data_IF_669465206196
#
_entry.id   IF_669465206196
#
_cell.length_a   1.000
_cell.length_b   1.000
_cell.length_c   1.000
_cell.angle_alpha   90.00
_cell.angle_beta   90.00
_cell.angle_gamma   90.00
#
_symmetry.space_group_name_H-M   'P 1'
#
loop_
_entity.id
_entity.type
_entity.pdbx_description
1 polymer ?
#
# COMPACT_ATOMS: atom_id res chain seq x y z
N UNK A 1 18.10 28.84 -29.38
CA UNK A 1 18.85 28.35 -28.07
C UNK A 1 18.23 26.81 -28.13
N UNK A 2 18.95 26.06 -28.50
CA UNK A 2 19.03 24.24 -28.69
C UNK A 2 19.33 23.87 -27.09
N UNK A 3 18.13 23.64 -26.83
CA UNK A 3 18.12 22.95 -24.88
C UNK A 3 19.18 22.00 -25.35
N UNK A 4 20.51 21.99 -24.16
CA UNK A 4 20.59 20.73 -23.76
C UNK A 4 20.19 19.53 -23.32
N UNK A 5 21.11 18.73 -23.78
CA UNK A 5 20.43 17.09 -23.39
C UNK A 5 19.73 17.06 -21.80
N UNK A 6 18.45 16.79 -21.47
CA UNK A 6 17.88 16.74 -20.52
C UNK A 6 17.92 15.06 -20.15
N UNK A 7 18.60 14.46 -19.75
CA UNK A 7 18.23 13.24 -18.47
C UNK A 7 17.52 13.04 -18.20
N UNK A 8 16.23 12.40 -18.06
CA UNK A 8 15.08 12.45 -17.38
C UNK A 8 14.97 11.31 -16.17
N UNK A 9 15.42 11.79 -14.98
CA UNK A 9 15.14 11.03 -13.62
C UNK A 9 13.97 10.45 -13.32
N UNK A 10 13.97 9.28 -12.43
CA UNK A 10 13.26 8.44 -12.05
C UNK A 10 11.94 9.93 -11.61
N UNK A 11 11.69 10.49 -11.18
CA UNK A 11 11.17 11.87 -10.70
C UNK A 11 10.38 12.38 -11.98
N UNK A 12 11.05 12.41 -13.08
CA UNK A 12 10.28 12.87 -14.47
C UNK A 12 9.25 12.13 -15.21
N UNK A 13 9.75 10.63 -14.80
CA UNK A 13 8.90 9.36 -15.29
C UNK A 13 7.75 8.76 -15.18
N UNK A 14 7.21 9.44 -14.44
CA UNK A 14 5.31 9.57 -14.08
C UNK A 14 4.91 10.52 -13.68
N UNK A 15 3.86 10.87 -14.54
CA UNK A 15 2.29 11.36 -13.94
C UNK A 15 2.13 11.88 -12.55
N UNK A 16 2.55 12.81 -11.75
CA UNK A 16 2.33 12.90 -10.25
C UNK A 16 0.51 12.36 -10.28
N UNK A 17 0.65 11.14 -8.61
CA UNK A 17 -0.47 10.75 -8.54
C UNK A 17 -1.80 11.48 -8.21
N UNK A 18 -1.01 13.17 -8.07
CA UNK A 18 -2.46 13.88 -8.02
C UNK A 18 -2.26 14.90 -9.09
N UNK A 19 -3.21 14.56 -10.04
CA UNK A 19 -4.00 15.95 -10.95
C UNK A 19 -4.71 16.86 -10.06
N UNK A 20 -4.27 17.57 -9.74
CA UNK A 20 -5.04 18.80 -9.69
C UNK A 20 -4.41 19.69 -10.65
N UNK A 21 -4.28 19.23 -12.27
CA UNK A 21 -4.16 20.53 -13.09
C UNK A 21 -5.84 21.37 -13.31
N UNK A 22 -5.62 22.49 -12.68
CA UNK A 22 -6.43 23.90 -12.70
C UNK A 22 -6.00 23.64 -14.52
N UNK A 23 -6.84 23.29 -15.23
CA UNK A 23 -6.25 23.61 -16.83
C UNK A 23 -5.70 25.23 -16.81
N UNK A 24 -4.54 25.33 -17.71
CA UNK A 24 -4.54 27.12 -17.68
C UNK A 24 -5.48 27.94 -18.31
N UNK A 25 -6.18 29.21 -17.27
CA UNK A 25 -7.19 29.78 -17.63
C UNK A 25 -8.58 28.82 -17.30
N UNK A 26 -8.98 28.32 -16.41
CA UNK A 26 -10.04 28.18 -15.28
C UNK A 26 -10.19 29.29 -14.20
N UNK A 27 -11.27 29.97 -14.15
CA UNK A 27 -11.39 30.58 -12.51
C UNK A 27 -11.43 29.89 -11.25
N UNK A 28 -10.77 30.41 -10.57
CA UNK A 28 -10.56 29.52 -9.58
C UNK A 28 -11.94 29.78 -8.30
N UNK A 29 -13.33 29.53 -8.51
CA UNK A 29 -14.34 29.93 -7.65
C UNK A 29 -14.87 29.08 -7.01
N UNK A 30 -14.27 27.87 -7.15
CA UNK A 30 -14.50 26.45 -6.83
C UNK A 30 -13.90 26.29 -5.65
N UNK A 31 -12.60 26.65 -5.28
CA UNK A 31 -11.37 26.02 -4.64
C UNK A 31 -10.48 27.09 -3.58
N UNK A 32 -11.31 28.54 -3.76
CA UNK A 32 -11.21 29.44 -3.21
C UNK A 32 -10.51 29.84 -1.68
N UNK A 33 -11.12 28.40 -0.67
CA UNK A 33 -11.24 28.41 0.88
C UNK A 33 -10.12 27.07 1.10
N UNK A 34 -9.77 27.12 -0.23
CA UNK A 34 -8.56 25.91 0.42
C UNK A 34 -7.16 26.44 0.42
N UNK A 35 -7.07 27.59 0.19
CA UNK A 35 -5.75 28.43 0.61
C UNK A 35 -5.43 28.86 1.59
N UNK A 36 -6.25 28.85 2.41
CA UNK A 36 -6.90 29.32 3.92
C UNK A 36 -6.41 28.28 4.78
N UNK A 37 -6.54 27.14 4.48
CA UNK A 37 -6.39 25.59 5.24
C UNK A 37 -4.80 25.16 4.97
N UNK A 38 -4.55 25.39 4.42
CA UNK A 38 -2.56 24.26 3.80
C UNK A 38 -1.80 25.82 3.52
N UNK A 39 -1.03 25.94 4.20
CA UNK A 39 0.18 26.63 3.89
C UNK A 39 1.22 26.11 3.15
N UNK A 40 1.40 25.15 2.39
CA UNK A 40 1.92 23.82 1.57
C UNK A 40 1.70 22.78 0.76
N UNK A 41 1.04 23.38 -0.42
CA UNK A 41 0.74 22.32 -1.43
C UNK A 41 2.50 22.30 -1.86
N UNK A 42 2.89 21.17 -1.22
CA UNK A 42 3.85 20.13 -2.10
C UNK A 42 4.11 18.69 -1.13
N UNK A 43 3.20 18.25 -1.01
CA UNK A 43 3.99 17.21 0.16
C UNK A 43 3.42 15.55 -0.78
N UNK A 44 4.61 15.40 -1.24
CA UNK A 44 4.63 13.80 -2.12
C UNK A 44 4.44 12.68 -1.21
N UNK A 45 3.32 11.37 -1.26
CA UNK A 45 2.92 10.77 -1.02
C UNK A 45 4.41 9.93 -0.95
N UNK A 46 5.03 10.30 -1.26
CA UNK A 46 6.50 9.39 -1.28
C UNK A 46 7.18 9.76 0.81
N UNK A 47 7.01 11.43 1.23
CA UNK A 47 7.45 10.72 2.51
C UNK A 47 7.13 10.23 3.14
N UNK A 48 5.84 9.93 2.96
CA UNK A 48 4.69 8.76 4.06
C UNK A 48 5.27 7.37 3.68
N UNK A 49 5.38 7.14 2.51
CA UNK A 49 5.98 5.92 2.13
C UNK A 49 7.38 5.81 2.28
N UNK A 50 8.30 6.73 2.50
CA UNK A 50 9.47 6.53 2.88
C UNK A 50 10.12 6.70 4.40
N UNK A 51 8.66 7.56 5.50
CA UNK A 51 8.79 7.29 6.22
C UNK A 51 8.16 6.21 7.13
N UNK A 52 6.85 5.80 6.32
CA UNK A 52 6.50 3.83 6.81
C UNK A 52 7.22 2.96 6.60
N UNK A 53 8.45 3.30 5.27
CA UNK A 53 9.39 2.02 5.09
C UNK A 53 10.44 1.96 6.45
N UNK A 54 10.83 3.16 6.22
CA UNK A 54 11.58 3.63 7.75
C UNK A 54 11.44 2.50 8.86
N UNK A 55 10.31 2.99 9.59
CA UNK A 55 9.16 2.42 10.89
C UNK A 55 9.06 1.07 10.46
N UNK A 56 8.59 0.34 8.98
CA UNK A 56 8.78 -0.68 8.95
C UNK A 56 10.41 -1.89 9.08
N UNK A 57 11.38 -1.15 8.98
CA UNK A 57 12.33 -1.90 8.79
C UNK A 57 13.07 -1.57 10.31
N UNK A 58 12.96 -0.09 11.29
CA UNK A 58 13.01 -0.54 12.84
C UNK A 58 12.32 -1.40 13.04
N UNK A 59 11.17 -1.72 13.15
CA UNK A 59 10.32 -2.75 13.89
C UNK A 59 10.58 -4.49 13.44
N UNK A 60 11.64 -4.07 12.13
CA UNK A 60 11.86 -5.57 12.31
C UNK A 60 13.39 -6.16 12.46
N UNK A 61 13.81 -5.07 12.27
CA UNK A 61 15.34 -4.65 13.04
C UNK A 61 15.26 -5.12 14.38
N UNK A 62 14.42 -4.74 15.33
CA UNK A 62 14.42 -4.84 16.56
C UNK A 62 13.49 -6.01 16.83
N UNK A 63 13.02 -6.66 16.24
CA UNK A 63 12.04 -7.88 16.08
C UNK A 63 10.77 -7.28 17.12
N UNK A 64 10.33 -6.35 16.83
CA UNK A 64 9.24 -5.63 17.26
C UNK A 64 7.60 -6.13 16.87
N UNK A 65 6.93 -7.21 17.33
CA UNK A 65 5.90 -7.48 16.48
C UNK A 65 4.80 -6.04 15.97
N UNK A 66 4.07 -6.23 15.16
CA UNK A 66 3.45 -4.79 14.83
C UNK A 66 1.96 -5.60 14.16
N UNK A 67 0.98 -4.76 14.06
CA UNK A 67 -0.16 -4.96 13.09
C UNK A 67 -0.87 -4.07 12.59
N UNK A 68 -0.93 -4.05 11.54
CA UNK A 68 -1.23 -3.31 10.86
C UNK A 68 -2.50 -3.05 9.96
N UNK A 69 -3.71 -2.15 10.12
CA UNK A 69 -4.90 -2.90 9.70
C UNK A 69 -6.35 -1.23 9.36
N UNK A 70 -7.03 -1.67 8.53
CA UNK A 70 -7.67 -0.44 8.17
C UNK A 70 -8.78 -0.05 9.47
N UNK A 71 -8.64 -0.57 10.35
CA UNK A 71 -9.55 0.42 11.47
C UNK A 71 -9.00 0.70 13.00
N UNK A 72 -9.40 1.30 13.10
CA UNK A 72 -9.04 1.78 14.57
C UNK A 72 -8.90 1.14 15.92
N UNK A 73 -8.64 -0.13 16.29
CA UNK A 73 -9.31 -0.76 17.06
C UNK A 73 -8.16 -1.00 18.08
N UNK A 74 -8.42 -1.24 19.16
CA UNK A 74 -7.23 -1.56 20.66
C UNK A 74 -6.29 -2.20 20.01
N UNK A 75 -6.21 -3.42 19.66
CA UNK A 75 -5.34 -4.24 19.78
C UNK A 75 -4.28 -4.27 18.37
N UNK A 76 -4.83 -2.84 17.36
CA UNK A 76 -3.93 -2.56 16.02
C UNK A 76 -2.64 -1.65 16.86
N UNK A 77 -1.83 -1.70 16.34
CA UNK A 77 -0.77 -0.70 16.67
C UNK A 77 -0.75 0.42 15.22
N UNK A 78 -0.90 0.18 14.18
CA UNK A 78 -0.67 1.26 13.66
C UNK A 78 -2.01 0.95 12.48
N UNK A 79 -2.81 1.91 12.00
CA UNK A 79 -4.28 1.86 11.06
C UNK A 79 -3.91 2.56 10.29
N UNK A 80 -4.65 2.17 9.08
CA UNK A 80 -4.36 3.05 7.29
C UNK A 80 -5.63 3.91 7.52
N UNK A 81 -5.33 5.24 7.34
CA UNK A 81 -5.99 6.33 7.55
C UNK A 81 -6.51 6.37 5.76
N UNK A 82 -8.25 7.37 6.24
CA UNK A 82 -9.01 7.47 4.85
C UNK A 82 -7.86 8.90 4.06
N UNK A 83 -8.22 8.53 2.90
CA UNK A 83 -7.63 9.87 2.16
C UNK A 83 -8.59 10.90 2.66
N UNK A 84 -8.20 12.02 3.85
CA UNK A 84 -8.57 13.47 3.91
C UNK A 84 -8.91 14.12 2.75
N UNK A 85 -8.03 14.50 1.35
CA UNK A 85 -8.39 14.91 -0.16
C UNK A 85 -8.99 14.45 -0.67
N UNK A 86 -9.49 13.22 -0.93
CA UNK A 86 -10.74 12.60 -1.54
C UNK A 86 -11.60 12.35 -1.27
N UNK A 87 -11.99 12.81 -0.02
CA UNK A 87 -13.33 12.55 0.66
C UNK A 87 -14.64 13.50 0.32
N UNK A 88 -15.79 13.68 -0.42
CA UNK A 88 -16.01 14.56 -0.45
C UNK A 88 -17.01 15.85 0.78
N UNK A 89 -16.51 14.97 1.75
CA UNK A 89 -16.68 15.74 3.25
C UNK A 89 -15.50 15.09 3.80
N UNK A 90 -14.79 16.01 4.45
CA UNK A 90 -13.92 15.50 5.58
C UNK A 90 -15.01 15.06 6.87
N UNK A 91 -15.32 13.98 6.56
CA UNK A 91 -15.52 12.65 7.63
C UNK A 91 -14.03 12.42 8.61
N UNK A 92 -13.33 14.21 9.04
CA UNK A 92 -12.77 13.60 10.28
C UNK A 92 -13.27 12.63 11.10
N UNK A 93 -13.15 11.38 11.25
CA UNK A 93 -13.34 10.42 11.93
C UNK A 93 -12.00 10.68 12.55
N UNK A 94 -12.14 11.68 13.29
CA UNK A 94 -11.72 11.93 14.69
C UNK A 94 -12.08 10.26 15.39
N UNK A 95 -11.31 9.19 14.64
CA UNK A 95 -11.10 8.12 15.51
C UNK A 95 -9.94 8.58 17.14
N UNK A 96 -10.54 9.10 17.79
CA UNK A 96 -10.74 9.65 19.57
C UNK A 96 -10.27 8.61 19.90
N UNK A 97 -11.24 7.36 19.58
CA UNK A 97 -11.17 5.96 20.15
C UNK A 97 -9.91 5.61 21.01
N UNK A 98 -8.55 5.66 19.98
CA UNK A 98 -7.10 5.69 20.73
C UNK A 98 -6.17 6.28 19.82
N UNK A 99 -6.08 7.76 20.61
CA UNK A 99 -5.38 8.42 20.15
C UNK A 99 -3.60 8.33 20.11
N UNK A 100 -2.96 7.68 20.56
CA UNK A 100 -1.28 7.36 20.62
C UNK A 100 -1.37 6.07 19.90
N UNK A 101 -1.93 5.88 18.69
CA UNK A 101 -1.70 4.89 17.52
C UNK A 101 -1.11 5.60 16.32
N UNK A 102 -0.09 4.54 15.41
CA UNK A 102 0.68 5.06 14.38
C UNK A 102 -0.48 5.38 13.06
N UNK A 103 -0.78 5.82 12.43
CA UNK A 103 -1.67 6.83 11.50
C UNK A 103 -0.83 6.37 10.33
N UNK A 104 -1.21 5.63 9.19
CA UNK A 104 -0.53 5.49 7.78
C UNK A 104 -1.15 5.78 7.07
N UNK A 105 -0.99 6.54 5.42
CA UNK A 105 -1.73 6.63 4.59
C UNK A 105 -2.21 5.55 4.16
N UNK A 106 -3.66 5.66 3.57
CA UNK A 106 -4.14 4.50 3.28
C UNK A 106 -4.03 3.77 2.07
N UNK A 107 -3.59 5.06 0.78
CA UNK A 107 -3.11 5.13 -0.29
C UNK A 107 -1.64 3.70 -0.13
N UNK A 108 -0.92 4.49 0.47
CA UNK A 108 0.11 3.25 0.51
C UNK A 108 -0.28 1.89 0.47
N UNK A 109 -0.98 1.30 0.88
CA UNK A 109 -1.88 0.09 0.37
C UNK A 109 -1.60 -0.60 -1.62
N UNK A 110 -1.82 0.57 -2.00
CA UNK A 110 -1.97 1.01 -3.51
C UNK A 110 -0.07 0.82 -4.49
N UNK A 111 0.52 -0.04 -3.90
CA UNK A 111 1.47 -0.05 -4.37
C UNK A 111 1.78 1.08 -5.73
N UNK A 112 0.65 0.50 -6.75
CA UNK A 112 1.29 0.39 -8.01
C UNK A 112 1.53 2.33 -8.30
N UNK A 113 1.21 3.12 -7.00
CA UNK A 113 1.49 4.60 -7.30
C UNK A 113 2.88 5.07 -6.82
N UNK A 114 4.02 3.52 -6.32
CA UNK A 114 4.90 3.89 -5.58
C UNK A 114 6.13 3.12 -6.33
N UNK A 115 5.73 2.52 -6.66
CA UNK A 115 6.57 1.59 -7.60
C UNK A 115 8.04 2.26 -8.45
N UNK A 116 7.99 3.21 -8.89
CA UNK A 116 9.32 4.08 -9.27
C UNK A 116 9.76 4.61 -7.77
N UNK A 117 9.36 4.57 -6.54
CA UNK A 117 10.10 5.52 -5.85
C UNK A 117 10.33 4.83 -4.74
N UNK A 118 10.90 3.67 -4.84
CA UNK A 118 11.57 2.58 -3.69
C UNK A 118 10.41 2.40 -2.83
N UNK A 119 9.06 1.49 -2.99
CA UNK A 119 8.14 1.15 -2.28
C UNK A 119 8.99 0.82 -0.93
N UNK A 120 7.86 1.70 0.23
CA UNK A 120 7.88 0.34 1.37
C UNK A 120 8.22 -1.06 1.73
N UNK A 121 7.43 -1.41 0.64
CA UNK A 121 7.29 -3.21 0.72
C UNK A 121 9.01 -3.76 0.60
N UNK A 122 10.23 -2.92 0.47
CA UNK A 122 11.65 -2.62 0.20
C UNK A 122 12.00 -2.78 1.98
N UNK A 123 10.86 -2.50 2.73
CA UNK A 123 11.31 -2.53 3.86
C UNK A 123 11.52 -4.03 4.55
N UNK A 124 10.66 -5.27 3.38
CA UNK A 124 10.17 -6.38 3.66
C UNK A 124 11.31 -7.17 2.83
N UNK A 125 12.45 -6.49 2.48
CA UNK A 125 13.83 -7.47 1.58
C UNK A 125 14.28 -8.52 2.83
N UNK A 126 14.93 -9.79 1.70
CA UNK A 126 14.98 -10.70 2.78
C UNK A 126 14.00 -11.88 3.38
N UNK A 127 13.10 -10.95 3.89
CA UNK A 127 12.02 -11.55 4.30
C UNK A 127 11.07 -13.00 3.90
N UNK A 128 11.18 -13.38 5.15
CA UNK A 128 9.75 -14.26 4.85
C UNK A 128 8.24 -14.05 5.30
N UNK A 129 7.88 -14.13 3.65
CA UNK A 129 6.02 -13.53 3.71
C UNK A 129 5.32 -14.43 3.59
N UNK A 130 4.38 -14.60 4.66
CA UNK A 130 2.92 -15.31 4.67
C UNK A 130 1.93 -14.36 4.08
N UNK A 131 1.48 -15.08 2.99
CA UNK A 131 0.32 -14.16 1.91
C UNK A 131 -0.76 -14.81 1.85
N UNK A 132 -1.82 -14.42 2.47
CA UNK A 132 -3.16 -14.97 2.83
C UNK A 132 -3.91 -14.00 2.21
N UNK A 133 -4.54 -14.76 1.11
CA UNK A 133 -5.68 -14.33 0.55
C UNK A 133 -6.52 -15.47 -0.49
N UNK A 134 -7.86 -15.08 -0.77
CA UNK A 134 -8.74 -15.95 -1.96
C UNK A 134 -8.14 -16.61 -2.72
N UNK A 135 -7.10 -15.46 -3.11
CA UNK A 135 -6.08 -15.24 -4.38
C UNK A 135 -5.01 -16.21 -4.18
N UNK A 136 -4.78 -16.71 -3.46
CA UNK A 136 -3.43 -17.22 -2.79
C UNK A 136 -2.41 -18.14 -3.90
N UNK A 137 -3.39 -19.53 -4.21
CA UNK A 137 -2.87 -20.17 -5.31
C UNK A 137 -2.87 -19.15 -6.82
N UNK A 138 -3.42 -18.46 -7.12
CA UNK A 138 -3.33 -17.74 -8.42
C UNK A 138 -1.74 -16.55 -7.87
N UNK A 139 -1.29 -15.99 -6.97
CA UNK A 139 -0.22 -15.46 -6.46
C UNK A 139 0.44 -15.90 -6.70
N UNK A 140 0.86 -17.53 -6.62
CA UNK A 140 1.91 -18.39 -6.23
C UNK A 140 2.37 -18.54 -7.47
N UNK A 141 1.68 -18.62 -8.43
CA UNK A 141 1.50 -18.82 -9.61
C UNK A 141 2.63 -17.52 -10.38
N UNK A 142 2.22 -16.40 -9.71
CA UNK A 142 2.76 -14.41 -9.97
C UNK A 142 3.85 -14.46 -9.83
N UNK A 143 4.68 -15.23 -8.61
CA UNK A 143 5.81 -15.07 -8.32
C UNK A 143 7.08 -14.85 -9.09
N UNK A 144 8.02 -14.17 -9.29
CA UNK A 144 8.92 -14.19 -10.19
C UNK A 144 8.85 -13.68 -11.48
N UNK A 145 7.32 -13.69 -11.68
CA UNK A 145 7.37 -12.84 -13.11
C UNK A 145 7.22 -11.23 -12.90
N UNK A 146 7.79 -10.60 -13.83
CA UNK A 146 7.77 -9.26 -14.29
C UNK A 146 6.46 -8.48 -14.24
N UNK A 147 6.04 -8.29 -13.12
CA UNK A 147 4.62 -7.75 -13.27
C UNK A 147 4.67 -5.80 -13.23
N UNK A 148 6.12 -5.54 -12.64
CA UNK A 148 6.41 -4.40 -12.66
C UNK A 148 7.61 -4.29 -13.46
N UNK A 149 7.79 -2.86 -13.85
CA UNK A 149 9.40 -2.63 -14.59
C UNK A 149 10.35 -2.28 -13.03
N UNK A 150 10.09 -2.43 -12.13
CA UNK A 150 10.88 -2.30 -10.91
C UNK A 150 10.43 -3.99 -10.10
N UNK A 151 11.52 -4.17 -9.11
CA UNK A 151 11.40 -5.14 -8.04
C UNK A 151 10.53 -4.09 -6.80
N UNK A 152 9.24 -4.86 -6.61
CA UNK A 152 8.63 -4.39 -5.25
C UNK A 152 8.90 -4.70 -4.35
N UNK A 153 9.29 -6.96 -4.45
CA UNK A 153 9.98 -7.40 -3.39
C UNK A 153 11.49 -7.83 -3.67
N UNK A 154 12.25 -8.23 -3.02
CA UNK A 154 13.76 -8.48 -3.08
C UNK A 154 14.13 -9.52 -2.06
N UNK A 155 14.42 -10.52 -2.89
CA UNK A 155 15.11 -11.61 -2.28
C UNK A 155 13.79 -12.23 -0.88
N UNK A 156 12.84 -12.46 -1.38
CA UNK A 156 11.72 -12.84 -0.26
C UNK A 156 11.24 -13.95 -0.39
N UNK A 157 10.99 -14.76 0.68
CA UNK A 157 10.20 -16.06 0.40
C UNK A 157 9.12 -16.03 0.36
N UNK A 158 8.23 -16.47 -0.43
CA UNK A 158 6.75 -16.43 -0.24
C UNK A 158 5.90 -18.01 0.43
N UNK A 159 4.98 -17.46 1.46
CA UNK A 159 4.34 -18.37 1.74
C UNK A 159 2.44 -18.29 1.36
N UNK A 160 1.97 -19.06 0.82
CA UNK A 160 1.00 -19.12 0.48
C UNK A 160 -0.72 -20.03 1.23
N UNK A 161 -1.26 -18.68 1.12
CA UNK A 161 -2.41 -19.58 2.10
C UNK A 161 -3.74 -18.91 1.77
N UNK A 162 -5.01 -20.07 1.01
CA UNK A 162 -6.09 -19.14 0.67
C UNK A 162 -7.20 -18.81 2.05
N UNK A 163 -6.95 -19.55 3.40
CA UNK A 163 -7.38 -19.00 4.91
C UNK A 163 -7.37 -19.79 5.83
N UNK A 164 -7.69 -19.37 6.73
CA UNK A 164 -6.89 -19.42 7.96
C UNK A 164 -7.93 -20.18 9.00
N UNK A 165 -7.80 -20.95 9.88
CA UNK A 165 -8.70 -21.71 10.81
C UNK A 165 -7.93 -21.93 12.22
N UNK A 166 -9.12 -21.88 13.29
CA UNK A 166 -8.26 -22.02 14.29
C UNK A 166 -7.59 -23.27 14.96
N UNK A 167 -7.21 -23.79 13.92
CA UNK A 167 -6.48 -25.58 13.90
C UNK A 167 -5.44 -25.52 12.64
N UNK A 168 -5.20 -24.20 11.91
CA UNK A 168 -4.14 -24.32 11.30
C UNK A 168 -2.59 -24.46 11.71
N UNK A 169 -2.12 -24.89 11.24
CA UNK A 169 -0.37 -25.27 11.71
C UNK A 169 0.18 -24.25 10.97
N UNK A 170 0.53 -23.08 11.46
CA UNK A 170 1.42 -21.58 11.00
C UNK A 170 2.79 -22.34 10.43
N UNK A 171 3.57 -21.90 9.29
CA UNK A 171 4.89 -22.25 9.28
C UNK A 171 5.62 -20.97 9.92
N UNK A 172 7.10 -20.94 9.17
CA UNK A 172 7.59 -19.91 9.46
C UNK A 172 7.37 -18.87 8.93
N UNK A 173 7.26 -18.00 9.57
CA UNK A 173 7.98 -16.06 8.68
C UNK A 173 7.67 -15.17 9.78
N UNK A 174 8.23 -13.73 8.67
CA UNK A 174 8.20 -12.73 9.57
C UNK A 174 6.89 -12.08 9.25
N UNK A 175 6.49 -11.63 8.68
CA UNK A 175 5.36 -10.59 8.05
C UNK A 175 4.57 -11.81 7.75
N UNK A 176 3.06 -11.59 7.62
CA UNK A 176 1.57 -11.82 6.90
C UNK A 176 1.12 -10.42 6.21
N UNK A 177 1.20 -10.66 5.12
CA UNK A 177 0.01 -10.12 4.47
C UNK A 177 -1.16 -10.62 4.27
N UNK A 178 -2.64 -9.68 4.40
CA UNK A 178 -3.43 -10.02 5.20
C UNK A 178 -4.51 -9.33 3.43
N UNK A 179 -5.23 -10.04 2.83
CA UNK A 179 -6.54 -9.74 1.77
C UNK A 179 -7.44 -11.25 2.23
N UNK A 180 -8.19 -10.48 3.49
CA UNK A 180 -9.42 -11.65 3.99
C UNK A 180 -10.50 -10.65 4.19
N UNK A 181 -11.69 -12.18 4.29
CA UNK A 181 -13.29 -11.46 4.71
C UNK A 181 -13.06 -10.79 5.85
N UNK A 182 -12.25 -11.18 6.63
CA UNK A 182 -11.90 -10.50 8.27
C UNK A 182 -10.59 -10.25 8.37
N UNK A 183 -10.31 -9.38 8.31
CA UNK A 183 -8.08 -9.21 7.96
C UNK A 183 -8.09 -8.85 9.03
N UNK A 184 -8.83 -8.41 10.10
CA UNK A 184 -8.80 -7.51 11.71
C UNK A 184 -8.17 -8.74 12.36
N UNK A 185 -9.68 -9.69 12.49
CA UNK A 185 -9.26 -10.79 13.12
C UNK A 185 -8.06 -11.91 12.95
N UNK A 186 -8.00 -11.94 11.42
CA UNK A 186 -6.99 -12.89 11.11
C UNK A 186 -5.61 -12.08 11.39
N UNK A 187 -5.52 -10.91 11.71
CA UNK A 187 -4.65 -10.36 11.90
C UNK A 187 -3.90 -10.23 13.94
N UNK A 188 -4.75 -9.99 14.59
CA UNK A 188 -4.97 -10.09 15.69
C UNK A 188 -4.62 -11.38 16.37
N UNK A 189 -5.18 -12.50 15.80
CA UNK A 189 -5.00 -14.32 15.95
C UNK A 189 -3.34 -14.09 15.79
N UNK A 190 -3.04 -13.59 14.74
CA UNK A 190 -1.33 -13.98 14.51
C UNK A 190 -0.92 -12.82 15.41
N UNK A 191 -1.26 -11.95 15.74
CA UNK A 191 -0.47 -11.26 16.82
C UNK A 191 -0.40 -11.35 18.47
N UNK A 192 -1.59 -11.89 18.50
CA UNK A 192 -1.52 -11.84 19.76
C UNK A 192 -1.46 -13.45 20.81
N UNK A 193 -1.53 -14.36 19.46
CA UNK A 193 -1.21 -16.06 19.74
C UNK A 193 0.10 -16.36 19.38
N UNK A 194 0.70 -15.74 18.04
CA UNK A 194 1.66 -15.89 18.01
C UNK A 194 2.77 -15.31 17.78
N UNK A 195 2.51 -13.65 17.97
CA UNK A 195 3.39 -12.88 18.42
C UNK A 195 4.28 -12.12 16.56
N UNK A 196 3.24 -12.54 15.64
CA UNK A 196 3.94 -12.55 14.19
C UNK A 196 3.28 -10.89 13.77
N UNK A 197 4.44 -10.45 13.16
CA UNK A 197 3.77 -9.36 12.42
C UNK A 197 2.51 -9.35 11.49
N UNK A 198 1.91 -8.27 10.85
CA UNK A 198 0.81 -8.59 10.31
C UNK A 198 0.61 -6.97 9.48
N UNK A 199 -0.01 -7.12 8.21
CA UNK A 199 -0.51 -6.12 7.67
C UNK A 199 -1.84 -6.26 6.63
N UNK A 200 -3.07 -5.70 7.17
CA UNK A 200 -3.73 -5.53 6.35
C UNK A 200 -4.39 -5.52 5.10
N UNK A 201 -3.97 -5.62 4.30
CA UNK A 201 -3.85 -5.04 2.40
C UNK A 201 -5.15 -5.06 1.86
N UNK A 202 -5.83 -5.61 1.88
CA UNK A 202 -7.39 -5.76 1.55
C UNK A 202 -6.91 -6.75 0.19
N UNK A 203 -7.78 -6.11 -0.89
CA UNK A 203 -7.64 -6.16 -2.21
C UNK A 203 -6.40 -5.45 -2.88
N UNK A 204 -5.75 -4.71 -2.82
CA UNK A 204 -4.45 -3.86 -3.06
C UNK A 204 -3.38 -4.80 -3.22
N UNK A 205 -3.60 -6.01 -2.47
CA UNK A 205 -2.65 -7.08 -2.24
C UNK A 205 -2.42 -8.02 -3.33
N UNK A 206 -3.74 -8.10 -4.35
CA UNK A 206 -3.62 -8.53 -5.62
C UNK A 206 -3.20 -8.24 -6.89
N UNK A 207 -3.13 -6.77 -6.68
CA UNK A 207 -2.27 -6.24 -7.17
C UNK A 207 -0.84 -5.98 -7.40
N UNK A 208 -0.40 -6.22 -6.13
CA UNK A 208 1.13 -6.64 -6.01
C UNK A 208 1.68 -7.98 -6.58
N UNK A 209 0.67 -8.57 -7.07
CA UNK A 209 1.24 -9.86 -7.84
C UNK A 209 0.67 -10.28 -9.43
N UNK A 210 0.29 -9.10 -9.87
CA UNK A 210 -0.41 -8.77 -11.35
C UNK A 210 -1.78 -9.45 -11.18
N UNK A 211 -2.45 -9.50 -10.08
CA UNK A 211 -3.98 -9.78 -10.10
C UNK A 211 -4.75 -8.55 -10.17
N UNK A 212 -6.10 -8.86 -10.98
CA UNK A 212 -6.73 -7.54 -11.36
C UNK A 212 -8.04 -7.85 -11.56
N UNK A 213 -9.34 -7.44 -10.85
CA UNK A 213 -10.08 -7.46 -11.24
C UNK A 213 -11.22 -6.28 -12.09
N UNK A 214 -12.68 -6.11 -12.49
CA UNK A 214 -12.92 -4.62 -13.33
C UNK A 214 -12.54 -3.32 -12.22
N UNK A 215 -13.14 -3.32 -10.95
CA UNK A 215 -13.49 -2.70 -10.26
C UNK A 215 -11.75 -2.04 -10.27
N UNK A 216 -10.59 -2.68 -10.00
CA UNK A 216 -9.39 -2.01 -10.04
C UNK A 216 -8.85 -1.46 -11.22
N UNK A 217 -9.06 -1.90 -12.75
CA UNK A 217 -9.34 -1.55 -14.06
C UNK A 217 -10.06 0.26 -14.44
N UNK A 218 -11.14 0.41 -13.36
CA UNK A 218 -12.30 1.24 -13.46
C UNK A 218 -11.24 2.54 -12.30
N UNK A 219 -10.68 1.79 -11.07
CA UNK A 219 -9.78 2.68 -10.38
C UNK A 219 -8.64 3.14 -10.48
N UNK A 220 -8.03 2.22 -11.36
CA UNK A 220 -6.88 2.46 -11.84
C UNK A 220 -6.61 2.45 -13.26
N UNK A 221 -7.32 3.34 -14.16
CA UNK A 221 -7.15 3.22 -15.71
C UNK A 221 -6.24 3.63 -15.93
N UNK A 222 -5.01 5.09 -15.77
CA UNK A 222 -4.10 5.36 -15.97
C UNK A 222 -3.08 4.34 -16.23
N UNK A 223 -3.11 4.08 -14.74
CA UNK A 223 -2.13 2.72 -14.32
C UNK A 223 -2.16 1.48 -14.66
N UNK A 224 -3.26 0.75 -14.93
CA UNK A 224 -3.68 0.12 -15.82
C UNK A 224 -3.21 0.01 -17.44
N UNK A 225 -3.01 1.21 -18.03
CA UNK A 225 -2.65 1.73 -19.64
C UNK A 225 -0.65 1.44 -19.29
N UNK A 226 -0.52 1.55 -18.62
CA UNK A 226 0.85 1.59 -18.15
C UNK A 226 1.83 0.48 -17.58
N UNK A 227 1.01 -0.72 -16.74
CA UNK A 227 1.46 -1.67 -16.20
C UNK A 227 1.29 -3.10 -16.74
N UNK A 228 -0.24 -3.03 -17.29
CA UNK A 228 -0.92 -4.17 -17.87
C UNK A 228 0.09 -4.78 -18.76
N UNK A 229 0.44 -6.08 -18.88
CA UNK A 229 1.54 -6.64 -19.28
C UNK A 229 0.91 -8.32 -19.55
N UNK A 230 1.75 -8.93 -20.38
CA UNK A 230 0.96 -10.43 -20.62
C UNK A 230 1.26 -11.84 -19.41
N UNK A 231 1.88 -10.29 -18.47
CA UNK A 231 1.74 -11.44 -16.95
C UNK A 231 0.80 -11.26 -16.15
N UNK A 232 -0.01 -9.91 -16.36
CA UNK A 232 -1.15 -9.94 -15.78
C UNK A 232 -2.42 -10.79 -15.74
N UNK A 233 -2.92 -11.26 -14.82
CA UNK A 233 -4.08 -12.17 -14.99
C UNK A 233 -5.68 -11.76 -14.48
N UNK A 234 -6.59 -11.62 -14.96
CA UNK A 234 -7.74 -11.47 -14.34
C UNK A 234 -8.25 -12.26 -13.36
N UNK A 235 -8.65 -11.63 -12.46
CA UNK A 235 -9.98 -13.11 -11.01
C UNK A 235 -11.12 -12.78 -11.07
#
# INVERSE_FOLDING_TARGET
HQSQDRSYGANDRLAPVFEYFAPYNLPNDLYKNLEEMTGHYSRWNFEDNTKWRNTLKLYLENKQPFIVCAENVESVSHYFTWDAYNTPVPKVVNDSTFPNKGTIWGELRNIVHFVFCEPWTLALENKTLLIISPHASLMKGQVGKPIFPVEIFRNNTFIFMESMGPRTILPEFDVALIDFVNPVACAHFLFTTKGKSTICMGKALSLMFGLYDVDDIQTFQDLSKIFLNQYWKRI
#
